data_IF_057716425571
#
_entry.id   IF_057716425571
#
_cell.length_a   1.000
_cell.length_b   1.000
_cell.length_c   1.000
_cell.angle_alpha   90.00
_cell.angle_beta   90.00
_cell.angle_gamma   90.00
#
_symmetry.space_group_name_H-M   'P 1'
#
loop_
_entity.id
_entity.type
_entity.pdbx_description
1 polymer ?
#
# COMPACT_ATOMS: atom_id res chain seq x y z
N UNK A 1 -13.61 14.70 -24.73
CA UNK A 1 -12.19 14.09 -24.73
C UNK A 1 -12.14 12.96 -24.41
N UNK A 2 -11.80 11.62 -25.42
CA UNK A 2 -11.81 10.80 -24.83
C UNK A 2 -10.44 10.07 -24.16
N UNK A 3 -9.83 9.22 -24.07
CA UNK A 3 -8.41 9.01 -23.05
C UNK A 3 -8.15 8.42 -24.45
N UNK A 4 -7.10 8.35 -24.70
CA UNK A 4 -5.87 8.08 -25.38
C UNK A 4 -5.47 6.72 -24.51
N UNK A 5 -5.61 5.22 -25.15
CA UNK A 5 -5.21 4.43 -24.98
C UNK A 5 -3.73 4.57 -24.38
N UNK A 6 -3.21 5.03 -23.17
CA UNK A 6 -1.85 5.46 -22.39
C UNK A 6 -1.12 4.05 -22.73
N UNK A 7 -1.30 3.08 -22.80
CA UNK A 7 -0.40 1.64 -22.77
C UNK A 7 -0.06 0.95 -23.59
N UNK A 8 -0.58 1.43 -24.53
CA UNK A 8 -0.15 1.07 -26.28
C UNK A 8 1.03 1.75 -26.40
N UNK A 9 0.81 3.28 -26.48
CA UNK A 9 1.73 3.90 -26.40
C UNK A 9 3.11 4.12 -25.02
N UNK A 10 2.54 3.90 -24.34
CA UNK A 10 4.13 3.38 -23.45
C UNK A 10 4.90 1.76 -23.88
N UNK A 11 3.82 1.24 -23.82
CA UNK A 11 4.82 0.09 -24.76
C UNK A 11 5.25 -0.06 -25.86
N UNK A 12 5.08 0.60 -27.22
CA UNK A 12 5.18 1.39 -28.48
C UNK A 12 6.79 1.55 -28.41
N UNK A 13 6.52 3.03 -27.59
CA UNK A 13 7.67 4.05 -26.59
C UNK A 13 9.13 3.36 -26.46
N UNK A 14 8.06 2.48 -25.58
CA UNK A 14 9.43 1.59 -24.71
C UNK A 14 9.93 0.60 -26.08
N UNK A 15 9.25 -0.24 -26.76
CA UNK A 15 9.96 -1.17 -27.53
C UNK A 15 10.91 -0.82 -28.73
N UNK A 16 10.41 0.73 -29.31
CA UNK A 16 10.78 0.99 -30.31
C UNK A 16 12.28 2.15 -29.75
N UNK A 17 12.20 3.04 -28.73
CA UNK A 17 13.12 3.89 -28.78
C UNK A 17 13.46 3.51 -27.37
N UNK A 18 13.61 3.15 -25.88
CA UNK A 18 13.79 2.41 -25.33
C UNK A 18 14.80 1.02 -25.59
N UNK A 19 14.25 0.13 -25.79
CA UNK A 19 15.22 -0.92 -25.88
C UNK A 19 16.32 -0.76 -26.72
N UNK A 20 16.62 -0.33 -28.05
CA UNK A 20 17.76 -0.38 -28.61
C UNK A 20 18.93 0.82 -28.19
N UNK A 21 18.34 1.61 -27.25
CA UNK A 21 19.15 3.11 -26.74
C UNK A 21 19.90 2.62 -25.70
N UNK A 22 18.93 1.81 -24.69
CA UNK A 22 20.09 0.42 -23.65
C UNK A 22 20.53 -0.08 -23.82
N UNK A 23 20.80 -0.98 -25.20
CA UNK A 23 21.64 -1.85 -25.71
C UNK A 23 23.15 -0.98 -25.90
N UNK A 24 22.49 -0.08 -26.35
CA UNK A 24 23.76 0.82 -27.00
C UNK A 24 24.44 1.94 -25.65
N UNK A 25 23.80 2.09 -25.21
CA UNK A 25 24.65 2.38 -23.65
C UNK A 25 25.23 2.13 -22.77
N UNK A 26 26.21 2.66 -22.60
CA UNK A 26 27.63 2.34 -21.75
C UNK A 26 26.93 2.95 -20.16
N UNK A 27 27.80 1.95 -19.48
CA UNK A 27 27.93 2.26 -17.81
C UNK A 27 28.29 4.17 -17.60
N UNK A 28 27.81 5.27 -17.90
CA UNK A 28 28.30 6.54 -18.02
C UNK A 28 26.91 6.81 -17.37
N UNK A 29 26.58 8.32 -17.36
CA UNK A 29 25.45 9.00 -16.58
C UNK A 29 24.63 9.01 -17.31
N UNK A 30 24.53 8.92 -18.73
CA UNK A 30 23.49 9.49 -19.31
C UNK A 30 22.92 8.00 -19.70
N UNK A 31 23.61 6.63 -19.64
CA UNK A 31 23.15 5.28 -19.57
C UNK A 31 22.41 5.33 -18.16
N UNK A 32 22.52 5.18 -17.01
CA UNK A 32 21.86 5.38 -15.68
C UNK A 32 21.08 6.33 -15.86
N UNK A 33 20.78 7.38 -16.07
CA UNK A 33 19.83 8.17 -16.44
C UNK A 33 18.50 7.44 -17.63
N UNK A 34 18.98 6.63 -18.52
CA UNK A 34 18.54 6.13 -19.69
C UNK A 34 17.29 5.23 -18.44
N UNK A 35 17.91 4.20 -18.39
CA UNK A 35 17.66 3.22 -16.74
C UNK A 35 16.95 3.78 -16.30
N UNK A 36 17.31 4.80 -15.50
CA UNK A 36 16.11 5.32 -14.49
C UNK A 36 15.00 5.48 -15.00
N UNK A 37 14.68 6.64 -16.45
CA UNK A 37 13.39 6.98 -17.00
C UNK A 37 13.00 5.55 -17.21
N UNK A 38 13.72 4.82 -17.92
CA UNK A 38 12.77 3.32 -18.48
C UNK A 38 11.96 2.36 -17.01
N UNK A 39 13.01 2.51 -16.12
CA UNK A 39 12.09 2.10 -15.00
C UNK A 39 10.94 2.81 -14.62
N UNK A 40 10.99 4.10 -14.45
CA UNK A 40 9.82 4.27 -13.98
C UNK A 40 8.66 4.08 -14.77
N UNK A 41 9.20 4.62 -16.11
CA UNK A 41 7.68 3.82 -17.52
C UNK A 41 7.47 2.94 -17.29
N UNK A 42 8.21 1.80 -16.90
CA UNK A 42 7.88 0.31 -16.57
C UNK A 42 7.13 0.01 -15.87
N UNK A 43 7.39 0.98 -14.32
CA UNK A 43 6.51 1.14 -13.46
C UNK A 43 5.35 1.63 -13.18
N UNK A 44 4.97 2.30 -14.14
CA UNK A 44 3.88 3.02 -14.22
C UNK A 44 2.71 2.40 -14.76
N UNK A 45 3.52 1.41 -16.18
CA UNK A 45 2.45 0.89 -16.85
C UNK A 45 2.51 -0.54 -15.75
N UNK A 46 3.05 -0.89 -15.03
CA UNK A 46 3.04 -1.83 -13.72
C UNK A 46 1.58 -1.21 -12.76
N UNK A 47 1.64 -0.55 -12.74
CA UNK A 47 0.57 0.15 -11.90
C UNK A 47 -0.65 0.14 -12.32
N UNK A 48 -0.55 0.94 -13.81
CA UNK A 48 -1.83 0.51 -14.76
C UNK A 48 -2.40 -1.06 -15.04
N UNK A 49 -1.69 -1.56 -15.20
CA UNK A 49 -1.92 -3.19 -15.02
C UNK A 49 -2.54 -3.57 -13.74
N UNK A 50 -1.74 -3.35 -12.80
CA UNK A 50 -2.35 -3.32 -11.40
C UNK A 50 -3.92 -2.85 -11.07
N UNK A 51 -3.92 -1.75 -11.23
CA UNK A 51 -5.44 -1.03 -11.25
C UNK A 51 -6.33 -1.55 -12.72
N UNK A 52 -5.52 -2.27 -13.23
CA UNK A 52 -7.13 -3.00 -14.17
C UNK A 52 -6.87 -4.42 -13.81
N UNK A 53 -7.01 -5.12 -12.51
CA UNK A 53 -6.45 -6.39 -11.90
C UNK A 53 -6.07 -7.36 -12.65
N UNK A 54 -4.68 -6.84 -13.58
CA UNK A 54 -3.65 -7.83 -14.60
C UNK A 54 -3.11 -8.16 -13.62
N UNK A 55 -2.97 -8.56 -12.16
CA UNK A 55 -1.81 -9.20 -11.32
C UNK A 55 -0.48 -9.95 -12.40
N UNK A 56 -0.43 -11.09 -12.73
CA UNK A 56 0.55 -11.56 -13.32
C UNK A 56 1.30 -10.58 -14.45
N UNK A 57 0.90 -9.67 -15.02
CA UNK A 57 1.30 -8.11 -16.12
C UNK A 57 2.22 -7.43 -15.02
N UNK A 58 0.94 -6.99 -14.17
CA UNK A 58 1.89 -6.32 -13.62
C UNK A 58 2.93 -6.49 -12.81
N UNK A 59 3.32 -7.50 -11.76
CA UNK A 59 4.17 -8.44 -11.50
C UNK A 59 5.92 -8.81 -12.33
N UNK A 60 5.14 -8.91 -13.69
CA UNK A 60 6.08 -9.12 -14.62
C UNK A 60 7.00 -7.55 -15.13
N UNK A 61 5.75 -6.41 -14.91
CA UNK A 61 6.49 -5.41 -15.21
C UNK A 61 7.18 -4.84 -13.96
N UNK A 62 7.18 -4.49 -12.95
CA UNK A 62 7.60 -4.45 -11.74
C UNK A 62 8.88 -4.98 -11.61
N UNK A 63 8.97 -6.41 -11.54
CA UNK A 63 10.27 -6.83 -11.67
C UNK A 63 11.18 -6.50 -13.03
N UNK A 64 10.72 -6.09 -14.15
CA UNK A 64 11.82 -5.45 -15.21
C UNK A 64 12.17 -4.18 -14.70
N UNK A 65 10.42 -3.31 -14.15
CA UNK A 65 11.45 -1.83 -13.46
C UNK A 65 11.91 -2.20 -12.20
N UNK A 66 12.49 -3.10 -11.66
CA UNK A 66 13.28 -3.45 -10.47
C UNK A 66 14.52 -3.23 -10.69
N UNK A 67 14.68 -4.40 -12.06
CA UNK A 67 15.94 -4.70 -12.49
C UNK A 67 16.61 -3.54 -12.96
N UNK A 68 15.91 -2.54 -13.77
CA UNK A 68 16.65 -1.56 -14.52
C UNK A 68 16.36 -0.22 -13.26
N UNK A 69 15.87 0.16 -12.51
CA UNK A 69 16.20 0.81 -11.16
C UNK A 69 17.21 0.83 -10.59
N UNK A 70 17.55 -0.81 -10.43
CA UNK A 70 18.99 -1.16 -9.91
C UNK A 70 20.65 -0.97 -10.35
N UNK A 71 20.15 -1.42 -11.99
CA UNK A 71 21.07 -1.01 -12.97
C UNK A 71 21.72 0.35 -13.50
N UNK A 72 20.58 1.38 -13.14
CA UNK A 72 20.48 2.47 -12.97
C UNK A 72 21.54 3.52 -11.49
N UNK A 73 21.89 2.17 -10.45
CA UNK A 73 22.27 2.94 -9.17
C UNK A 73 21.12 3.43 -8.37
N UNK A 74 19.76 3.82 -8.65
CA UNK A 74 18.76 4.21 -8.17
C UNK A 74 18.26 3.75 -7.03
N UNK A 75 19.14 4.03 -5.85
CA UNK A 75 18.18 3.25 -5.00
C UNK A 75 16.89 3.87 -4.18
N UNK A 76 16.56 4.88 -4.75
CA UNK A 76 15.04 5.77 -4.09
C UNK A 76 14.26 4.75 -5.21
N UNK A 77 14.77 4.66 -6.23
CA UNK A 77 13.67 4.39 -7.22
C UNK A 77 13.32 2.48 -7.17
N UNK A 78 14.44 1.73 -6.54
CA UNK A 78 14.70 0.64 -6.25
C UNK A 78 13.56 0.50 -5.14
N UNK A 79 13.68 1.09 -4.13
CA UNK A 79 12.89 0.89 -3.19
C UNK A 79 11.54 1.12 -3.40
N UNK A 80 11.11 2.28 -3.94
CA UNK A 80 9.61 2.84 -4.33
C UNK A 80 9.27 1.08 -5.63
N UNK A 81 9.54 0.77 -6.48
CA UNK A 81 9.55 -0.67 -7.48
C UNK A 81 9.27 -1.42 -6.48
N UNK A 82 9.78 -1.81 -5.10
CA UNK A 82 9.92 -2.90 -4.47
C UNK A 82 8.39 -2.30 -3.16
N UNK A 83 7.78 -1.29 -3.06
CA UNK A 83 7.00 -1.28 -2.62
C UNK A 83 5.61 -1.25 -3.24
N UNK A 84 6.30 -1.50 -4.42
CA UNK A 84 4.97 -1.28 -5.43
C UNK A 84 4.79 -2.96 -5.75
N UNK A 85 5.58 -3.85 -5.42
CA UNK A 85 5.83 -5.22 -5.29
C UNK A 85 5.32 -5.80 -4.27
N UNK A 86 5.43 -5.03 -3.27
CA UNK A 86 4.68 -5.56 -1.80
C UNK A 86 3.57 -5.15 -1.37
N UNK A 87 2.84 -3.90 -1.81
CA UNK A 87 1.43 -3.71 -2.26
C UNK A 87 0.52 -4.64 -3.03
N UNK A 88 1.53 -4.82 -4.40
CA UNK A 88 0.61 -5.93 -4.76
C UNK A 88 0.71 -7.28 -3.89
N UNK A 89 1.67 -7.92 -3.55
CA UNK A 89 1.51 -8.82 -2.58
C UNK A 89 0.59 -9.04 -1.47
N UNK A 90 0.91 -7.43 -0.95
CA UNK A 90 -0.78 -7.90 0.45
C UNK A 90 -1.74 -7.74 0.11
N UNK A 91 -1.58 -6.65 -1.52
CA UNK A 91 -3.78 -6.90 -2.05
C UNK A 91 -4.16 -8.88 -2.45
N UNK A 92 -2.66 -9.46 -2.43
CA UNK A 92 -3.15 -10.52 -2.43
C UNK A 92 -2.79 -11.89 -1.84
N UNK A 93 -3.15 -11.36 -0.31
CA UNK A 93 -2.63 -12.25 0.83
C UNK A 93 -1.52 -12.66 1.14
N UNK A 94 -0.14 -12.78 -0.06
CA UNK A 94 0.87 -13.12 0.25
C UNK A 94 1.64 -12.19 1.49
N UNK A 95 1.10 -12.31 2.57
CA UNK A 95 1.73 -11.28 3.73
C UNK A 95 2.98 -12.11 4.02
N UNK A 96 3.53 -12.99 3.97
CA UNK A 96 5.50 -13.12 4.07
C UNK A 96 5.89 -12.50 3.58
N UNK A 97 5.30 -12.97 1.72
CA UNK A 97 6.06 -11.95 0.72
C UNK A 97 6.21 -10.38 0.97
N UNK A 98 5.37 -9.91 1.44
CA UNK A 98 5.20 -8.60 1.73
C UNK A 98 6.11 -8.21 2.63
N UNK A 99 6.02 -9.01 4.01
CA UNK A 99 6.98 -8.56 4.94
C UNK A 99 8.54 -8.57 4.43
N UNK A 100 8.96 -9.56 3.99
CA UNK A 100 9.89 -10.14 2.71
C UNK A 100 10.69 -8.70 1.92
N UNK A 101 9.52 -8.18 1.13
CA UNK A 101 9.86 -6.90 0.92
C UNK A 101 9.94 -5.90 0.89
N UNK A 102 9.25 -5.82 2.48
CA UNK A 102 9.07 -4.48 2.94
C UNK A 102 10.88 -4.59 3.79
N UNK A 103 11.22 -5.55 4.16
CA UNK A 103 12.41 -5.38 4.62
C UNK A 103 13.69 -5.65 3.99
N UNK A 104 13.37 -6.15 2.57
CA UNK A 104 14.52 -6.16 1.46
C UNK A 104 14.36 -4.39 1.31
N UNK A 105 13.59 -3.64 1.21
CA UNK A 105 13.49 -2.20 0.89
C UNK A 105 14.46 -1.44 1.85
N UNK A 106 13.75 -1.84 2.71
CA UNK A 106 14.57 -0.75 4.34
C UNK A 106 16.11 -1.51 4.51
N UNK A 107 16.55 -2.57 4.47
CA UNK A 107 17.77 -2.87 4.28
C UNK A 107 19.12 -2.46 3.58
N UNK A 108 18.33 -2.57 2.29
CA UNK A 108 19.18 -2.04 1.22
C UNK A 108 19.23 -0.53 1.19
N UNK A 109 18.43 0.61 1.76
CA UNK A 109 18.56 1.59 1.34
C UNK A 109 17.51 2.40 2.40
N UNK A 110 17.41 2.05 3.72
CA UNK A 110 16.47 3.48 4.55
C UNK A 110 16.71 4.46 4.49
N UNK A 111 18.20 5.03 4.44
CA UNK A 111 18.51 6.46 4.83
C UNK A 111 18.85 6.52 3.44
N UNK A 112 18.24 6.44 2.09
CA UNK A 112 18.02 7.06 0.95
C UNK A 112 16.86 7.03 0.50
N UNK A 113 15.76 6.16 1.30
CA UNK A 113 14.34 6.76 1.35
C UNK A 113 13.44 7.71 1.76
N UNK A 114 12.83 8.31 1.27
CA UNK A 114 12.27 9.29 1.83
C UNK A 114 11.10 8.83 2.87
N UNK A 115 10.89 10.27 3.59
CA UNK A 115 10.04 9.53 4.50
C UNK A 115 8.35 9.43 4.85
N UNK A 116 8.19 9.54 3.13
CA UNK A 116 6.82 8.67 2.80
C UNK A 116 6.81 7.46 2.60
N UNK A 117 8.25 7.15 2.14
CA UNK A 117 8.09 5.90 1.39
C UNK A 117 8.04 5.01 2.54
N UNK A 118 8.67 5.01 3.68
CA UNK A 118 9.31 4.93 4.90
C UNK A 118 8.06 4.21 5.31
N UNK A 119 7.28 5.43 5.79
CA UNK A 119 6.18 5.12 6.29
C UNK A 119 5.20 4.20 5.23
N UNK A 120 5.07 4.19 4.12
CA UNK A 120 4.21 3.42 3.40
C UNK A 120 4.89 2.21 3.77
N UNK A 121 5.56 1.72 3.27
CA UNK A 121 6.45 0.56 3.66
C UNK A 121 6.07 0.07 5.37
N UNK A 122 6.11 0.54 6.42
CA UNK A 122 5.73 0.09 7.45
C UNK A 122 4.59 -0.15 7.73
N UNK A 123 3.94 0.60 7.20
CA UNK A 123 1.97 0.65 7.00
C UNK A 123 1.47 -0.90 6.45
N UNK A 124 2.66 -1.04 5.39
CA UNK A 124 2.00 -2.49 4.94
C UNK A 124 2.67 -3.69 5.70
N UNK A 125 3.58 -3.58 5.92
CA UNK A 125 4.24 -4.61 7.10
C UNK A 125 3.37 -4.69 8.19
N UNK A 126 2.97 -3.62 8.65
CA UNK A 126 2.04 -4.00 10.28
C UNK A 126 0.57 -4.36 10.02
N UNK A 127 0.11 -3.82 8.57
CA UNK A 127 -1.17 -4.64 7.62
C UNK A 127 -1.03 -6.27 7.89
N UNK A 128 0.87 -6.29 6.97
CA UNK A 128 0.94 -7.36 6.92
C UNK A 128 0.85 -8.62 8.05
N UNK A 129 1.42 -8.25 9.15
CA UNK A 129 1.28 -8.82 10.78
C UNK A 129 -0.04 -8.99 11.58
N UNK A 130 -0.90 -7.80 10.75
CA UNK A 130 -2.11 -8.01 11.68
C UNK A 130 -3.38 -9.24 10.67
N UNK A 131 -2.55 -9.16 9.42
CA UNK A 131 -3.44 -10.88 8.65
C UNK A 131 -2.62 -11.78 8.93
N UNK A 132 -1.76 -12.21 9.60
CA UNK A 132 -0.99 -13.07 10.23
C UNK A 132 -0.86 -13.34 11.77
N UNK A 133 -2.55 -12.27 12.16
CA UNK A 133 -2.21 -12.65 13.76
C UNK A 133 -1.43 -12.15 14.95
N UNK A 134 -0.07 -11.69 14.32
CA UNK A 134 0.95 -11.01 15.01
C UNK A 134 1.11 -9.38 15.36
N UNK A 135 0.02 -9.40 15.89
CA UNK A 135 -0.85 -8.33 16.87
C UNK A 135 0.38 -6.99 17.32
N UNK A 136 1.35 -7.96 18.06
CA UNK A 136 2.34 -7.26 18.83
C UNK A 136 3.24 -6.83 17.56
N UNK A 137 3.48 -6.92 17.02
CA UNK A 137 4.45 -6.85 15.87
C UNK A 137 3.36 -5.39 14.62
N UNK A 138 2.80 -5.61 14.59
CA UNK A 138 1.61 -4.76 13.76
C UNK A 138 1.66 -3.86 14.77
N UNK A 139 1.61 -3.55 15.75
CA UNK A 139 1.29 -2.04 16.95
C UNK A 139 2.74 -1.77 16.43
N UNK A 140 3.72 -2.17 16.48
CA UNK A 140 5.23 -1.81 16.53
C UNK A 140 5.53 -1.51 14.93
N UNK A 141 5.62 -2.10 13.95
CA UNK A 141 5.45 -1.42 12.57
C UNK A 141 4.76 -0.54 12.59
N UNK A 142 3.58 0.01 13.00
CA UNK A 142 2.49 0.86 13.28
C UNK A 142 3.34 2.00 13.58
N UNK A 143 3.90 2.18 14.97
CA UNK A 143 4.42 3.32 15.87
C UNK A 143 5.83 3.52 15.08
N UNK A 144 6.01 2.51 13.94
CA UNK A 144 7.39 3.51 13.06
C UNK A 144 6.98 4.21 12.25
N UNK A 145 5.43 3.41 11.35
CA UNK A 145 5.13 4.51 10.72
C UNK A 145 5.09 5.52 10.88
N UNK A 146 3.66 5.38 12.27
CA UNK A 146 3.50 7.19 12.54
C UNK A 146 4.60 8.28 12.98
N UNK A 147 5.86 7.63 13.47
CA UNK A 147 7.18 9.01 13.48
C UNK A 147 7.68 8.79 11.83
N UNK A 148 7.56 8.07 10.97
CA UNK A 148 7.93 8.60 9.64
C UNK A 148 6.77 9.41 8.80
N UNK A 149 5.46 9.42 9.17
CA UNK A 149 4.89 10.46 8.74
C UNK A 149 5.10 11.62 9.22
N UNK A 150 5.86 12.17 10.56
CA UNK A 150 6.07 13.55 11.72
C UNK A 150 7.27 13.97 10.91
N UNK A 151 8.03 12.98 9.72
CA UNK A 151 9.05 13.51 9.12
C UNK A 151 9.00 13.80 7.44
N UNK A 152 7.90 13.70 7.30
CA UNK A 152 7.61 13.74 6.07
C UNK A 152 7.46 15.46 5.62
N UNK A 153 8.41 16.12 4.45
CA UNK A 153 8.44 17.10 4.32
C UNK A 153 8.03 17.40 2.84
N UNK A 154 7.13 17.43 2.07
CA UNK A 154 6.30 17.74 0.97
C UNK A 154 7.21 18.47 -0.12
N UNK A 155 8.24 19.34 -0.07
CA UNK A 155 9.27 19.68 -0.30
C UNK A 155 10.23 19.00 -0.89
N UNK A 156 10.65 18.22 0.05
CA UNK A 156 11.37 17.02 0.00
C UNK A 156 11.10 15.67 -0.74
N UNK A 157 10.07 15.35 -0.92
CA UNK A 157 9.65 14.03 -1.29
C UNK A 157 9.78 14.15 -3.07
N UNK A 158 10.04 13.14 -3.15
CA UNK A 158 9.82 12.64 -4.81
C UNK A 158 8.60 12.21 -5.34
N UNK A 159 8.36 12.57 -6.59
CA UNK A 159 7.44 12.29 -7.25
C UNK A 159 5.93 10.87 -7.23
N UNK A 160 7.45 10.34 -7.42
CA UNK A 160 6.70 8.75 -7.05
C UNK A 160 5.83 8.21 -5.81
N UNK A 161 6.66 10.04 -4.64
CA UNK A 161 5.87 9.53 -3.77
C UNK A 161 4.60 10.33 -2.82
N UNK A 162 4.56 10.92 -4.09
CA UNK A 162 3.31 12.54 -3.70
C UNK A 162 1.86 12.08 -3.09
N UNK A 163 1.86 10.38 -3.72
CA UNK A 163 0.26 9.93 -3.09
C UNK A 163 0.49 10.10 -1.72
N UNK A 164 1.32 9.80 -1.20
CA UNK A 164 1.27 9.82 0.22
C UNK A 164 1.19 10.41 0.95
N UNK A 165 0.23 10.83 1.81
CA UNK A 165 -0.07 11.98 2.39
C UNK A 165 -0.78 11.43 3.70
N UNK A 166 -1.24 12.70 4.65
CA UNK A 166 -1.45 12.18 6.19
C UNK A 166 -2.98 11.40 6.11
N UNK A 167 -3.71 11.68 5.47
CA UNK A 167 -4.97 11.43 5.23
C UNK A 167 -5.07 9.88 4.95
N UNK A 168 -4.13 9.51 3.90
CA UNK A 168 -3.97 7.69 3.60
C UNK A 168 -3.23 7.37 4.69
N UNK A 169 -2.68 7.69 5.54
CA UNK A 169 -1.54 6.71 6.56
C UNK A 169 -2.23 6.57 7.64
N UNK A 170 -3.68 7.48 7.84
CA UNK A 170 -4.50 7.51 9.08
C UNK A 170 -5.66 6.74 8.44
N UNK A 171 -5.58 6.27 7.08
CA UNK A 171 -6.67 5.34 6.90
C UNK A 171 -6.21 3.93 7.19
N UNK A 172 -4.71 3.50 6.28
CA UNK A 172 -4.09 2.15 6.76
C UNK A 172 -3.81 2.25 8.23
N UNK A 173 -3.82 2.90 9.21
CA UNK A 173 -3.80 2.84 10.40
C UNK A 173 -5.20 2.42 10.96
N UNK A 174 -6.30 2.88 10.97
CA UNK A 174 -7.35 2.41 10.61
C UNK A 174 -8.38 0.86 10.28
N UNK A 175 -7.56 0.44 9.06
CA UNK A 175 -7.68 -0.74 8.55
C UNK A 175 -6.89 -2.11 9.54
N UNK A 176 -5.68 -1.90 9.87
CA UNK A 176 -4.67 -2.42 10.55
C UNK A 176 -5.49 -2.47 12.34
N UNK A 177 -5.65 -1.87 12.50
CA UNK A 177 -6.24 -1.69 13.87
C UNK A 177 -8.05 -2.43 13.85
N UNK A 178 -8.54 -2.16 12.65
CA UNK A 178 -9.74 -3.00 12.47
C UNK A 178 -9.54 -4.04 12.45
N UNK A 179 -8.25 -4.56 11.74
CA UNK A 179 -8.00 -6.29 11.53
C UNK A 179 -8.02 -6.87 12.82
N UNK A 180 -6.91 -6.12 13.58
CA UNK A 180 -6.72 -6.76 14.74
C UNK A 180 -7.86 -7.07 16.22
N UNK A 181 -8.80 -5.70 15.58
CA UNK A 181 -10.23 -5.86 16.60
C UNK A 181 -9.97 -4.78 17.73
N UNK A 182 -9.16 -3.66 17.49
CA UNK A 182 -8.90 -2.04 18.42
C UNK A 182 -10.05 -1.37 17.70
N UNK A 183 -11.22 -1.64 17.35
CA UNK A 183 -12.33 -0.75 17.01
C UNK A 183 -12.31 0.68 17.49
N UNK A 184 -12.18 0.84 18.54
CA UNK A 184 -12.40 2.54 19.38
C UNK A 184 -10.92 3.49 18.64
N UNK A 185 -9.64 2.73 18.61
CA UNK A 185 -8.67 3.31 18.22
C UNK A 185 -8.71 3.01 16.09
N UNK A 186 -9.67 2.23 15.63
CA UNK A 186 -9.69 2.48 14.70
C UNK A 186 -10.71 2.96 13.94
N UNK A 187 -11.57 3.58 14.71
CA UNK A 187 -13.03 4.43 14.15
C UNK A 187 -11.82 5.92 14.62
N UNK A 188 -11.19 6.76 15.78
CA UNK A 188 -10.23 7.61 15.33
C UNK A 188 -9.41 7.73 14.62
N UNK A 189 -8.74 7.00 13.99
CA UNK A 189 -8.06 7.00 12.83
C UNK A 189 -8.89 6.94 12.05
N UNK A 190 -10.06 6.24 11.27
CA UNK A 190 -10.87 6.59 10.41
C UNK A 190 -11.45 7.99 10.41
N UNK A 191 -11.93 8.68 11.35
CA UNK A 191 -12.42 10.00 10.85
C UNK A 191 -11.19 11.17 10.92
N UNK A 192 -10.02 10.69 11.31
CA UNK A 192 -8.79 11.28 11.11
C UNK A 192 -8.47 11.37 9.83
N UNK A 193 -8.46 10.20 9.17
CA UNK A 193 -8.19 10.02 7.40
C UNK A 193 -9.35 11.14 6.57
N UNK A 194 -10.14 11.23 7.14
CA UNK A 194 -11.24 11.94 6.27
C UNK A 194 -11.27 13.50 6.72
N UNK A 195 -10.82 13.79 8.01
CA UNK A 195 -10.56 15.05 7.84
C UNK A 195 -8.87 15.55 7.40
N UNK A 196 -8.31 14.71 7.14
CA UNK A 196 -6.91 15.13 6.90
C UNK A 196 -6.50 14.81 5.48
N UNK A 197 -7.34 14.18 4.95
CA UNK A 197 -7.59 13.42 2.98
C UNK A 197 -7.69 14.62 2.13
N UNK A 198 -6.76 15.00 1.55
CA UNK A 198 -6.98 16.06 0.67
C UNK A 198 -8.24 16.40 -0.47
N UNK A 199 -8.48 17.29 -0.43
CA UNK A 199 -9.92 17.73 -1.00
C UNK A 199 -10.48 17.35 -2.14
N UNK A 200 -9.44 17.40 -3.13
CA UNK A 200 -8.96 16.98 -4.50
C UNK A 200 -8.98 15.35 -4.84
N UNK A 201 -8.89 14.44 -3.51
CA UNK A 201 -9.16 12.91 -3.60
C UNK A 201 -10.26 12.22 -3.64
N UNK A 202 -11.39 12.25 -4.38
CA UNK A 202 -12.39 11.53 -4.21
C UNK A 202 -12.42 10.18 -4.42
N UNK A 203 -11.87 9.65 -4.66
CA UNK A 203 -11.38 8.22 -4.05
C UNK A 203 -10.94 7.53 -2.79
N UNK A 204 -9.82 8.38 -2.34
CA UNK A 204 -9.43 8.09 -1.20
C UNK A 204 -10.31 8.41 -0.16
N UNK A 205 -10.87 9.43 -0.30
CA UNK A 205 -12.56 9.83 0.81
C UNK A 205 -13.70 9.01 1.13
N UNK A 206 -13.82 8.28 -0.45
CA UNK A 206 -15.10 7.29 -0.65
C UNK A 206 -14.74 5.66 0.25
N UNK A 207 -13.31 5.95 0.13
CA UNK A 207 -12.66 4.62 0.69
C UNK A 207 -12.51 4.86 2.46
N UNK A 208 -12.24 6.14 2.95
CA UNK A 208 -11.90 6.22 4.31
C UNK A 208 -13.17 6.46 5.10
N UNK A 209 -14.49 7.04 4.00
CA UNK A 209 -15.82 6.98 4.58
C UNK A 209 -16.42 5.38 4.92
N UNK A 210 -15.63 4.28 4.00
CA UNK A 210 -16.34 2.78 3.84
C UNK A 210 -15.85 2.37 4.86
N UNK A 211 -14.71 2.59 5.07
CA UNK A 211 -13.71 2.56 6.36
C UNK A 211 -14.48 2.63 8.02
N UNK A 212 -14.74 3.78 7.79
CA UNK A 212 -15.25 4.43 8.92
C UNK A 212 -16.70 3.71 9.66
N UNK A 213 -17.23 3.25 8.36
CA UNK A 213 -19.12 2.68 8.42
C UNK A 213 -18.80 1.37 8.77
N UNK A 214 -17.60 0.53 8.27
CA UNK A 214 -17.13 -0.97 8.54
C UNK A 214 -17.23 -0.98 10.04
N UNK A 215 -16.23 -0.23 10.62
CA UNK A 215 -15.51 0.20 12.18
C UNK A 215 -16.94 0.38 12.72
N UNK A 216 -17.69 1.52 12.78
CA UNK A 216 -19.64 1.83 13.35
C UNK A 216 -20.24 0.44 13.13
N UNK A 217 -19.98 -0.42 12.03
CA UNK A 217 -20.85 -1.75 11.91
C UNK A 217 -20.31 -2.83 13.35
N UNK A 218 -18.95 -2.95 12.99
CA UNK A 218 -18.65 -3.73 13.99
C UNK A 218 -18.47 -3.35 15.87
N UNK A 219 -18.40 -2.26 16.22
CA UNK A 219 -18.65 -1.74 17.71
C UNK A 219 -20.33 -1.85 17.48
N UNK A 220 -20.78 -1.60 17.00
CA UNK A 220 -22.23 -1.66 16.98
C UNK A 220 -22.68 -3.31 17.24
N UNK A 221 -22.17 -4.56 16.62
CA UNK A 221 -21.75 -5.96 16.94
C UNK A 221 -21.61 -5.68 18.31
N UNK A 222 -20.53 -5.50 18.52
CA UNK A 222 -20.02 -5.56 19.74
C UNK A 222 -21.26 -5.19 21.21
N UNK A 223 -21.24 -4.18 20.85
CA UNK A 223 -22.23 -3.56 21.94
C UNK A 223 -23.87 -4.73 21.99
N UNK A 224 -24.34 -4.95 20.57
CA UNK A 224 -25.17 -5.36 20.68
C UNK A 224 -25.26 -7.09 21.60
N UNK A 225 -23.54 -7.89 20.89
CA UNK A 225 -23.28 -8.95 21.51
C UNK A 225 -23.05 -8.98 23.06
N UNK A 226 -22.66 -7.56 23.72
CA UNK A 226 -22.55 -7.58 25.37
C UNK A 226 -23.57 -7.33 25.83
N UNK A 227 -24.40 -7.99 26.58
CA UNK A 227 -26.05 -8.29 26.35
C UNK A 227 -25.26 -7.56 28.24
N UNK A 228 -26.21 -6.30 28.48
CA UNK A 228 -25.90 -5.98 29.96
C UNK A 228 -26.90 -6.98 31.10
N UNK A 229 -26.48 -8.31 30.93
CA UNK A 229 -27.22 -9.34 31.50
C UNK A 229 -25.81 -10.19 32.16
N UNK A 230 -24.52 -10.02 32.75
CA UNK A 230 -23.42 -9.75 33.28
C UNK A 230 -23.53 -10.05 34.98
N UNK A 231 -25.05 -9.50 35.32
CA UNK A 231 -25.27 -9.29 36.93
C UNK A 231 -26.56 -10.15 37.07
N UNK A 232 -26.67 -11.95 37.16
CA UNK A 232 -27.43 -12.27 37.49
C UNK A 232 -27.55 -13.87 36.77
N UNK A 233 -26.69 -14.99 37.77
CA UNK A 233 -25.89 -16.27 36.88
C UNK A 233 -24.83 -16.64 36.20
N UNK A 234 -24.47 -17.76 37.00
CA UNK A 234 -23.09 -17.81 36.45
C UNK A 234 -22.78 -19.16 35.26
N UNK A 235 -21.91 -18.97 34.72
CA UNK A 235 -21.19 -20.43 34.11
C UNK A 235 -22.21 -20.97 33.13
N UNK A 236 -22.27 -20.45 31.07
CA UNK A 236 -21.58 -21.53 30.72
C UNK A 236 -21.03 -20.68 29.23
N UNK A 237 -19.93 -21.38 28.65
CA UNK A 237 -19.14 -21.20 27.54
C UNK A 237 -19.83 -21.53 26.24
N UNK A 238 -19.64 -20.59 25.56
CA UNK A 238 -19.32 -21.02 24.00
C UNK A 238 -18.94 -20.06 23.27
N UNK A 239 -17.55 -20.66 22.88
CA UNK A 239 -16.88 -20.45 21.79
C UNK A 239 -16.93 -21.53 21.07
N UNK A 240 -17.73 -20.44 20.11
CA UNK A 240 -18.06 -20.76 18.49
C UNK A 240 -17.35 -20.31 17.73
N UNK A 241 -16.35 -20.80 16.32
CA UNK A 241 -15.59 -19.68 15.62
C UNK A 241 -15.99 -18.95 15.04
N UNK A 242 -15.79 -17.71 15.17
CA UNK A 242 -15.83 -16.44 14.42
C UNK A 242 -16.22 -16.76 13.06
N UNK A 243 -16.29 -17.03 11.89
CA UNK A 243 -16.02 -17.34 10.71
C UNK A 243 -15.48 -16.11 10.04
N UNK A 244 -14.68 -16.32 9.00
CA UNK A 244 -13.97 -15.13 8.57
C UNK A 244 -14.70 -14.70 7.22
N UNK A 245 -14.42 -13.15 7.83
CA UNK A 245 -15.49 -12.66 6.09
C UNK A 245 -14.77 -11.94 5.41
N UNK A 246 -13.78 -12.88 4.98
CA UNK A 246 -12.92 -12.04 3.91
C UNK A 246 -13.44 -13.04 2.81
N UNK A 247 -14.63 -13.05 1.51
CA UNK A 247 -14.61 -14.11 0.49
C UNK A 247 -15.48 -13.45 -0.38
N UNK A 248 -16.09 -12.26 0.11
CA UNK A 248 -17.33 -11.20 -1.14
C UNK A 248 -16.76 -9.94 -1.23
N UNK A 249 -16.32 -9.00 -1.31
CA UNK A 249 -15.98 -8.10 -1.85
C UNK A 249 -14.84 -7.84 -2.95
N UNK A 250 -15.10 -8.10 -4.56
CA UNK A 250 -14.02 -7.97 -5.79
C UNK A 250 -15.22 -7.09 -6.58
N UNK A 251 -16.58 -6.72 -6.61
CA UNK A 251 -17.18 -6.13 -7.62
C UNK A 251 -17.44 -4.52 -7.40
N UNK A 252 -17.24 -3.89 -6.58
CA UNK A 252 -17.30 -1.96 -6.80
C UNK A 252 -16.46 -1.69 -7.10
N UNK A 253 -15.04 -1.65 -7.68
CA UNK A 253 -14.21 -1.28 -8.14
C UNK A 253 -14.55 -0.99 -9.71
N UNK A 254 -15.62 -1.23 -9.82
CA UNK A 254 -15.12 -1.25 -11.39
C UNK A 254 -15.64 -0.40 -12.56
N UNK A 255 -16.37 0.78 -11.99
CA UNK A 255 -16.49 2.17 -12.92
C UNK A 255 -16.05 3.10 -11.72
N UNK A 256 -15.15 4.00 -12.70
CA UNK A 256 -14.51 4.26 -13.40
C UNK A 256 -13.16 4.48 -13.67
#
# INVERSE_FOLDING_TARGET
MRGVPVKPHIESFLGRRVSPALRSSRDNQSGRNLRRAAASLIAIAGICAYDAEQHQVADGHFSKALHLAKTSGDVPLSGYVTALMANQALCLGKNETTILLVESALRCGERFLSAALQADLYSMQAKAHAQLGAYADCRQQMRIAERCVELINPADEPSETSYVHPGLMELKSAESLLKIGELDAAHAFAEASIRLGPADDPRGRFYSHAILAIVLGEQRKVEEGCPDNFARHGLSSCTGPARPFDQDFPSLWRQF
#
